data_IF_027231150642
#
_entry.id   IF_027231150642
#
_cell.length_a   1.000
_cell.length_b   1.000
_cell.length_c   1.000
_cell.angle_alpha   90.00
_cell.angle_beta   90.00
_cell.angle_gamma   90.00
#
_symmetry.space_group_name_H-M   'P 1'
#
loop_
_entity.id
_entity.type
_entity.pdbx_description
1 polymer ?
#
# COMPACT_ATOMS: atom_id res chain seq x y z
N UNK A 1 -37.23 54.37 -25.41
CA UNK A 1 -36.76 53.16 -25.25
C UNK A 1 -36.18 53.29 -27.03
N UNK A 2 -36.95 53.36 -27.81
CA UNK A 2 -36.99 53.45 -29.69
C UNK A 2 -36.86 55.03 -29.53
N UNK A 3 -37.43 56.06 -29.04
CA UNK A 3 -37.49 56.98 -29.53
C UNK A 3 -35.74 57.86 -29.40
N UNK A 4 -35.19 57.78 -27.83
CA UNK A 4 -33.84 57.84 -27.33
C UNK A 4 -32.93 57.29 -28.36
N UNK A 5 -32.93 56.30 -29.09
CA UNK A 5 -32.40 55.04 -30.11
C UNK A 5 -32.25 56.06 -31.57
N UNK A 6 -33.41 56.36 -32.46
CA UNK A 6 -33.44 57.34 -33.11
C UNK A 6 -32.96 59.12 -33.08
N UNK A 7 -33.13 59.64 -32.07
CA UNK A 7 -32.36 61.27 -31.65
C UNK A 7 -31.12 61.09 -31.42
N UNK A 8 -30.18 59.56 -30.98
CA UNK A 8 -29.04 59.51 -30.96
C UNK A 8 -28.45 59.06 -32.23
N UNK A 9 -29.07 58.41 -33.15
CA UNK A 9 -29.06 57.91 -34.53
C UNK A 9 -28.77 59.48 -35.88
N UNK A 10 -29.58 60.29 -35.29
CA UNK A 10 -29.61 61.66 -36.05
C UNK A 10 -28.48 62.50 -35.71
N UNK A 11 -27.60 62.76 -34.16
CA UNK A 11 -26.71 63.50 -34.01
C UNK A 11 -25.00 62.76 -34.39
N UNK A 12 -25.24 61.45 -34.30
CA UNK A 12 -24.29 60.75 -34.87
C UNK A 12 -23.12 61.36 -35.71
N UNK A 13 -22.72 61.61 -35.64
CA UNK A 13 -21.61 62.31 -37.10
C UNK A 13 -20.75 60.76 -36.99
N UNK A 14 -20.29 60.51 -38.13
CA UNK A 14 -19.58 59.62 -38.61
C UNK A 14 -18.23 58.80 -37.63
N UNK A 15 -17.72 59.57 -37.45
CA UNK A 15 -16.66 59.52 -36.19
C UNK A 15 -17.10 59.43 -34.48
N UNK A 16 -18.47 59.83 -34.15
CA UNK A 16 -18.75 59.36 -32.67
C UNK A 16 -19.21 57.67 -32.59
N UNK A 17 -19.64 56.95 -34.07
CA UNK A 17 -20.36 56.01 -34.22
C UNK A 17 -18.83 55.18 -34.09
N UNK A 18 -17.68 55.28 -35.31
CA UNK A 18 -16.56 54.71 -35.04
C UNK A 18 -16.01 54.67 -33.35
N UNK A 19 -15.87 55.83 -32.64
CA UNK A 19 -15.37 55.41 -31.40
C UNK A 19 -16.19 54.25 -30.36
N UNK A 20 -17.78 54.40 -30.56
CA UNK A 20 -18.31 54.23 -30.05
C UNK A 20 -17.56 52.14 -30.06
N UNK A 21 -17.67 51.97 -31.45
CA UNK A 21 -17.10 50.52 -32.34
C UNK A 21 -16.00 50.25 -31.12
N UNK A 22 -15.27 51.02 -31.51
CA UNK A 22 -13.83 50.96 -30.87
C UNK A 22 -13.61 50.46 -29.43
N UNK A 23 -14.77 51.28 -28.25
CA UNK A 23 -14.63 51.15 -27.05
C UNK A 23 -15.79 49.96 -26.92
N UNK A 24 -15.97 49.02 -27.33
CA UNK A 24 -16.99 48.01 -26.91
C UNK A 24 -15.41 46.48 -27.88
N UNK A 25 -15.20 47.03 -28.57
CA UNK A 25 -14.03 46.16 -28.75
C UNK A 25 -12.80 45.89 -28.37
N UNK A 26 -12.71 46.85 -27.61
CA UNK A 26 -11.92 47.20 -26.67
C UNK A 26 -12.26 46.71 -24.77
N UNK A 27 -13.56 47.02 -24.98
CA UNK A 27 -14.32 46.30 -23.44
C UNK A 27 -14.47 44.87 -23.86
N UNK A 28 -14.08 44.37 -24.71
CA UNK A 28 -14.67 42.66 -25.17
C UNK A 28 -13.26 42.13 -24.94
N UNK A 29 -12.54 42.66 -25.72
CA UNK A 29 -11.01 42.04 -25.03
C UNK A 29 -11.00 42.00 -24.47
N UNK A 30 -10.65 43.43 -23.36
CA UNK A 30 -9.90 43.40 -22.28
C UNK A 30 -10.90 41.98 -20.77
N UNK A 31 -12.09 42.15 -20.98
CA UNK A 31 -12.47 40.92 -20.14
C UNK A 31 -12.46 39.55 -20.96
N UNK A 32 -12.61 38.96 -22.37
CA UNK A 32 -11.41 38.12 -22.61
C UNK A 32 -10.27 37.74 -22.05
N UNK A 33 -9.64 38.63 -22.06
CA UNK A 33 -7.90 38.41 -21.41
C UNK A 33 -8.65 38.13 -19.70
N UNK A 34 -8.80 38.88 -19.32
CA UNK A 34 -9.38 38.48 -18.04
C UNK A 34 -10.06 37.56 -17.09
N UNK A 35 -10.94 36.81 -18.43
CA UNK A 35 -11.55 35.65 -18.24
C UNK A 35 -10.10 34.35 -18.16
N UNK A 36 -9.34 34.70 -19.52
CA UNK A 36 -8.42 33.86 -19.28
C UNK A 36 -7.01 33.06 -18.47
N UNK A 37 -6.73 34.41 -18.00
CA UNK A 37 -5.61 34.97 -16.87
C UNK A 37 -5.99 34.17 -15.23
N UNK A 38 -7.90 34.40 -15.53
CA UNK A 38 -8.76 33.60 -14.12
C UNK A 38 -8.32 32.36 -14.25
N UNK A 39 -8.66 31.82 -15.72
CA UNK A 39 -8.87 30.00 -15.55
C UNK A 39 -7.07 29.51 -15.56
N UNK A 40 -6.28 30.31 -16.07
CA UNK A 40 -4.72 29.86 -15.99
C UNK A 40 -4.39 29.98 -14.22
N UNK A 41 -4.56 30.47 -13.63
CA UNK A 41 -4.17 30.63 -12.51
C UNK A 41 -5.10 29.54 -11.50
N UNK A 42 -6.61 29.28 -11.92
CA UNK A 42 -6.65 28.01 -11.25
C UNK A 42 -6.31 26.75 -11.80
N UNK A 43 -5.86 26.62 -12.56
CA UNK A 43 -5.07 25.13 -13.50
C UNK A 43 -3.72 25.39 -12.86
N UNK A 44 -3.22 26.21 -12.50
CA UNK A 44 -1.44 26.19 -12.23
C UNK A 44 -1.46 25.76 -10.78
N UNK A 45 -2.65 26.51 -9.77
CA UNK A 45 -2.62 25.79 -8.41
C UNK A 45 -3.42 24.62 -8.09
N UNK A 46 -3.79 23.94 -9.15
CA UNK A 46 -4.20 22.79 -9.34
C UNK A 46 -3.25 21.97 -9.66
N UNK A 47 -2.45 22.09 -10.82
CA UNK A 47 -1.06 21.03 -10.87
C UNK A 47 0.09 21.09 -9.62
N UNK A 48 -0.01 22.41 -8.84
CA UNK A 48 0.80 22.57 -7.49
C UNK A 48 0.57 21.39 -6.48
N UNK A 49 -0.66 21.18 -6.84
CA UNK A 49 -1.32 20.54 -5.78
C UNK A 49 -1.20 18.94 -6.08
N UNK A 50 -1.10 18.73 -6.91
CA UNK A 50 -0.77 17.33 -7.48
C UNK A 50 0.90 16.90 -7.83
N UNK A 51 1.84 17.91 -7.65
CA UNK A 51 2.85 17.61 -7.30
C UNK A 51 3.30 17.38 -6.02
N UNK A 52 2.70 18.12 -5.23
CA UNK A 52 2.91 18.24 -3.73
C UNK A 52 2.37 16.85 -3.45
N UNK A 53 1.55 16.18 -3.87
CA UNK A 53 0.84 14.68 -3.37
C UNK A 53 1.70 14.12 -3.84
N UNK A 54 2.71 14.13 -5.20
CA UNK A 54 3.45 12.94 -5.82
C UNK A 54 4.46 13.18 -4.34
N UNK A 55 5.24 14.11 -4.01
CA UNK A 55 6.80 13.70 -3.26
C UNK A 55 5.90 13.48 -1.97
N UNK A 56 4.74 13.58 -1.26
CA UNK A 56 4.03 13.19 0.25
C UNK A 56 4.40 11.52 -0.28
N UNK A 57 3.80 11.18 -1.28
CA UNK A 57 3.76 9.77 -1.63
C UNK A 57 5.31 8.95 -1.64
N UNK A 58 6.29 9.49 -2.52
CA UNK A 58 7.49 9.20 -2.28
C UNK A 58 8.41 9.76 -1.44
N UNK A 59 7.85 9.92 0.01
CA UNK A 59 8.65 10.56 1.10
C UNK A 59 7.99 9.15 2.26
N UNK A 60 6.71 9.09 1.92
CA UNK A 60 5.76 8.09 2.49
C UNK A 60 6.31 6.53 2.04
N UNK A 61 6.74 6.35 1.02
CA UNK A 61 7.39 4.82 0.36
C UNK A 61 8.64 4.83 1.04
N UNK A 62 9.31 5.53 0.86
CA UNK A 62 10.83 5.64 1.06
C UNK A 62 10.71 5.21 3.01
N UNK A 63 9.89 6.09 3.93
CA UNK A 63 10.34 6.14 4.90
C UNK A 63 9.34 4.61 5.58
N UNK A 64 8.78 4.05 4.61
CA UNK A 64 8.02 2.70 4.43
C UNK A 64 8.92 1.57 4.48
N UNK A 65 9.49 1.97 3.29
CA UNK A 65 10.89 1.09 2.75
C UNK A 65 12.22 1.56 3.95
N UNK A 66 12.09 2.39 4.65
CA UNK A 66 13.50 2.36 5.39
C UNK A 66 13.20 1.63 6.65
N UNK A 67 11.40 1.68 6.95
CA UNK A 67 11.10 0.87 8.27
C UNK A 67 11.19 -0.89 8.24
N UNK A 68 10.75 -1.24 6.99
CA UNK A 68 10.69 -2.35 5.93
C UNK A 68 11.87 -3.39 6.49
N UNK A 69 12.92 -2.31 6.00
CA UNK A 69 14.55 -2.98 5.04
C UNK A 69 15.85 -2.46 5.77
N UNK A 70 15.41 -2.08 6.91
CA UNK A 70 16.56 -1.66 7.64
C UNK A 70 16.08 -1.36 9.65
N UNK A 71 15.32 -2.35 9.61
CA UNK A 71 14.85 -2.21 10.97
C UNK A 71 15.82 -3.56 11.99
N UNK A 72 16.45 -3.06 12.63
CA UNK A 72 17.64 -4.60 13.02
C UNK A 72 15.91 -5.11 13.93
N UNK A 73 15.06 -4.78 14.30
CA UNK A 73 14.26 -5.69 15.23
C UNK A 73 13.00 -6.16 14.71
N UNK A 74 13.46 -6.51 13.04
CA UNK A 74 12.59 -7.04 12.27
C UNK A 74 12.75 -8.99 12.71
N UNK A 75 11.57 -9.23 13.34
CA UNK A 75 11.29 -10.67 13.02
C UNK A 75 12.01 -11.85 11.82
N UNK A 76 11.81 -11.10 10.31
CA UNK A 76 11.45 -11.52 9.31
C UNK A 76 12.33 -10.34 8.37
N UNK A 77 12.89 -11.24 7.22
CA UNK A 77 13.18 -10.36 6.14
C UNK A 77 11.71 -10.17 4.88
N UNK A 78 11.66 -8.75 4.43
CA UNK A 78 10.64 -8.47 3.68
C UNK A 78 10.69 -9.30 2.24
N UNK A 79 12.22 -9.59 2.06
CA UNK A 79 12.74 -9.92 0.72
C UNK A 79 12.06 -11.56 0.90
N UNK A 80 11.29 -11.79 -0.83
CA UNK A 80 10.58 -13.03 -0.71
C UNK A 80 11.57 -14.38 -0.94
N UNK A 81 11.51 -15.41 -0.59
CA UNK A 81 10.82 -16.32 0.61
C UNK A 81 11.15 -15.60 1.61
N UNK A 82 9.95 -15.30 2.70
CA UNK A 82 10.51 -14.68 3.45
C UNK A 82 10.63 -15.38 4.54
N UNK A 83 12.00 -14.95 5.52
CA UNK A 83 12.98 -15.89 6.04
C UNK A 83 12.98 -15.29 7.30
N UNK A 84 13.02 -15.85 8.61
CA UNK A 84 13.32 -15.25 9.90
C UNK A 84 14.97 -14.71 10.07
N UNK A 85 14.83 -13.28 10.52
CA UNK A 85 16.20 -13.02 11.18
C UNK A 85 16.74 -13.95 11.75
N UNK A 86 18.13 -13.26 12.51
CA UNK A 86 18.77 -13.64 13.65
C UNK A 86 18.06 -13.44 14.90
N UNK A 87 17.19 -12.47 15.39
CA UNK A 87 15.75 -12.40 16.46
C UNK A 87 14.76 -13.23 15.84
N UNK A 88 14.02 -12.97 15.01
CA UNK A 88 13.73 -14.23 14.93
C UNK A 88 13.57 -15.61 15.17
N UNK A 89 15.07 -15.77 14.85
CA UNK A 89 15.13 -17.44 15.24
C UNK A 89 15.78 -17.12 16.95
N UNK A 90 15.93 -16.14 17.71
CA UNK A 90 15.97 -16.32 19.09
C UNK A 90 14.52 -15.77 19.73
N UNK A 91 13.65 -15.24 19.32
CA UNK A 91 12.20 -15.36 19.61
C UNK A 91 11.89 -16.91 19.36
N UNK A 92 12.05 -17.07 18.11
CA UNK A 92 11.36 -18.83 17.86
C UNK A 92 11.43 -19.73 19.17
N UNK A 93 12.97 -19.73 19.67
CA UNK A 93 13.49 -20.31 20.62
C UNK A 93 12.90 -20.08 21.46
N UNK A 94 12.61 -18.84 21.84
CA UNK A 94 12.26 -18.45 23.35
C UNK A 94 10.65 -19.14 23.76
N UNK A 95 9.84 -18.67 22.26
CA UNK A 95 8.66 -19.83 22.57
C UNK A 95 8.65 -21.20 22.64
N UNK A 96 9.12 -21.65 22.46
CA UNK A 96 10.11 -22.99 21.46
C UNK A 96 8.75 -23.46 20.21
N UNK A 97 8.87 -22.97 19.46
CA UNK A 97 7.69 -22.50 18.03
C UNK A 97 8.21 -23.70 17.49
N UNK A 98 9.31 -24.12 17.21
CA UNK A 98 9.76 -25.99 16.82
C UNK A 98 8.64 -26.90 17.19
N UNK A 99 8.73 -26.95 18.40
CA UNK A 99 8.13 -27.92 19.26
C UNK A 99 6.81 -27.80 18.69
N UNK A 100 5.84 -26.46 19.26
CA UNK A 100 4.15 -26.32 18.84
C UNK A 100 3.74 -26.77 17.05
N UNK A 101 5.25 -26.21 16.48
CA UNK A 101 4.65 -26.73 15.14
C UNK A 101 4.86 -28.19 14.67
N UNK A 102 5.70 -28.91 15.70
CA UNK A 102 5.88 -30.45 15.98
C UNK A 102 4.89 -31.19 15.85
N UNK A 103 4.48 -30.36 17.56
CA UNK A 103 3.04 -31.29 18.14
C UNK A 103 1.86 -30.64 16.89
N UNK A 104 1.78 -29.49 16.62
CA UNK A 104 0.29 -29.47 16.15
C UNK A 104 0.49 -29.58 14.41
N UNK A 105 1.74 -30.05 13.72
CA UNK A 105 2.06 -30.33 12.47
C UNK A 105 0.97 -31.07 12.14
N UNK A 106 -0.21 -32.43 12.47
CA UNK A 106 -0.61 -32.74 11.08
C UNK A 106 -2.29 -32.13 11.25
N UNK A 107 -2.76 -31.45 12.12
CA UNK A 107 -3.61 -30.28 11.67
C UNK A 107 -3.23 -29.58 11.19
N UNK A 108 -2.28 -28.72 11.18
CA UNK A 108 -1.85 -27.24 10.60
C UNK A 108 -1.25 -27.54 8.86
N UNK A 109 -1.01 -28.64 9.13
CA UNK A 109 -0.31 -29.08 7.36
C UNK A 109 -1.76 -29.50 6.66
N UNK A 110 -2.76 -30.10 7.35
CA UNK A 110 -4.08 -30.37 6.78
C UNK A 110 -4.83 -29.27 6.09
N UNK A 111 -5.00 -28.34 7.41
CA UNK A 111 -5.42 -27.03 7.13
C UNK A 111 -4.87 -26.17 6.07
N UNK A 112 -3.26 -26.28 5.85
CA UNK A 112 -2.99 -25.68 4.44
C UNK A 112 -3.29 -26.57 3.20
N UNK A 113 -3.35 -28.00 3.00
CA UNK A 113 -3.49 -28.85 2.21
C UNK A 113 -5.50 -28.48 1.95
N UNK A 114 -6.16 -28.43 2.68
CA UNK A 114 -7.54 -28.17 3.16
C UNK A 114 -8.01 -27.12 1.56
N UNK A 115 -7.20 -26.13 1.84
CA UNK A 115 -7.13 -24.78 1.25
C UNK A 115 -6.35 -24.96 -0.56
N UNK A 116 -6.15 -25.97 -0.59
CA UNK A 116 -6.04 -26.25 -1.93
C UNK A 116 -4.45 -25.62 -2.39
N UNK A 117 -3.26 -25.20 -2.21
CA UNK A 117 -1.95 -24.76 -2.31
C UNK A 117 -1.70 -25.22 -3.95
N UNK A 118 -1.59 -24.18 -5.14
CA UNK A 118 -0.80 -25.01 -5.96
C UNK A 118 0.39 -24.96 -6.65
N UNK A 119 1.40 -23.99 -5.34
CA UNK A 119 2.68 -23.80 -6.09
C UNK A 119 3.09 -23.81 -4.78
N UNK A 120 4.93 -23.23 -4.61
CA UNK A 120 5.47 -22.99 -3.29
C UNK A 120 5.00 -21.33 -2.68
N UNK A 121 4.41 -20.79 -3.30
CA UNK A 121 4.09 -19.35 -2.93
C UNK A 121 2.71 -19.31 -2.31
N UNK A 122 1.18 -20.25 -3.00
CA UNK A 122 0.51 -20.45 -2.47
C UNK A 122 0.38 -21.31 -1.40
N UNK A 123 1.33 -21.91 -0.88
CA UNK A 123 2.15 -22.68 0.35
C UNK A 123 2.10 -21.90 1.23
N UNK A 124 2.72 -20.51 0.87
CA UNK A 124 3.18 -19.67 1.72
C UNK A 124 2.05 -18.30 2.47
N UNK A 125 1.70 -18.64 1.17
CA UNK A 125 0.19 -18.05 1.62
C UNK A 125 -0.50 -18.57 2.87
N UNK A 126 -1.12 -20.09 2.47
CA UNK A 126 -1.86 -20.80 3.19
C UNK A 126 -1.39 -20.75 4.78
N UNK A 127 -0.06 -21.19 4.36
CA UNK A 127 0.85 -21.36 5.75
C UNK A 127 0.59 -20.24 6.66
N UNK A 128 0.54 -18.95 6.03
CA UNK A 128 1.14 -17.75 7.06
C UNK A 128 -0.68 -18.05 7.25
N UNK A 129 -1.29 -17.99 6.79
CA UNK A 129 -3.17 -17.27 7.15
C UNK A 129 -3.47 -18.87 8.13
N UNK A 130 -3.05 -20.04 7.91
CA UNK A 130 -3.16 -20.63 9.08
C UNK A 130 -2.44 -20.30 10.55
N UNK A 131 -1.36 -20.24 10.35
CA UNK A 131 -0.48 -19.86 11.30
C UNK A 131 -1.56 -18.60 11.97
N UNK A 132 -1.86 -17.43 11.34
CA UNK A 132 -2.55 -16.59 12.18
C UNK A 132 -4.19 -16.63 12.61
N UNK A 133 -4.44 -17.64 12.05
CA UNK A 133 -5.85 -17.71 12.17
C UNK A 133 -6.37 -18.91 13.12
N UNK A 134 -5.43 -19.82 12.69
CA UNK A 134 -6.28 -20.84 13.21
C UNK A 134 -5.26 -21.50 14.49
N UNK A 135 -3.80 -21.53 14.41
CA UNK A 135 -2.94 -21.84 15.52
C UNK A 135 -3.17 -21.22 16.77
N UNK A 136 -3.55 -20.08 17.21
CA UNK A 136 -4.46 -19.67 18.38
C UNK A 136 -5.41 -20.68 18.81
N UNK A 137 -6.27 -21.44 18.29
CA UNK A 137 -7.47 -21.94 18.87
C UNK A 137 -6.19 -23.68 19.09
N UNK A 138 -5.25 -23.94 18.72
CA UNK A 138 -4.75 -25.39 19.03
C UNK A 138 -3.63 -24.71 20.19
N UNK A 139 -2.86 -23.84 20.54
CA UNK A 139 -2.10 -23.74 21.57
C UNK A 139 -2.68 -24.42 22.97
N UNK A 140 -2.01 -24.67 23.67
CA UNK A 140 -2.80 -24.29 24.93
C UNK A 140 -2.48 -23.31 26.12
N UNK A 141 -2.99 -23.13 27.06
CA UNK A 141 -2.90 -21.95 27.79
C UNK A 141 -1.50 -21.72 27.74
N UNK A 142 -0.71 -22.73 28.53
CA UNK A 142 0.70 -22.22 28.49
C UNK A 142 1.42 -21.67 27.17
N UNK A 143 1.18 -22.48 26.18
CA UNK A 143 1.48 -22.12 24.85
C UNK A 143 1.65 -20.73 24.45
N UNK A 144 -0.20 -20.79 24.66
CA UNK A 144 -0.73 -19.14 24.25
C UNK A 144 -0.30 -18.02 25.24
N UNK A 145 -0.09 -18.26 26.28
CA UNK A 145 0.50 -17.32 27.60
C UNK A 145 2.38 -17.45 27.33
N UNK A 146 2.87 -18.25 26.97
CA UNK A 146 3.94 -17.81 26.54
C UNK A 146 4.62 -16.82 25.43
N UNK A 147 3.54 -17.44 24.47
CA UNK A 147 3.77 -16.16 23.09
C UNK A 147 3.17 -15.21 23.46
N UNK A 148 2.06 -14.78 24.48
CA UNK A 148 1.78 -13.24 24.61
C UNK A 148 3.03 -12.92 25.51
N UNK A 149 2.86 -13.53 26.56
CA UNK A 149 4.86 -12.56 27.16
C UNK A 149 5.88 -12.23 26.28
N UNK A 150 6.12 -13.15 25.29
CA UNK A 150 7.27 -12.84 24.42
C UNK A 150 6.61 -11.55 23.40
N UNK A 151 5.24 -11.64 23.19
CA UNK A 151 4.61 -10.36 22.66
C UNK A 151 4.98 -9.44 23.13
N UNK A 152 4.43 -9.17 24.68
CA UNK A 152 4.60 -7.96 25.47
C UNK A 152 6.02 -7.45 25.95
N UNK A 153 6.86 -8.57 26.29
CA UNK A 153 8.36 -8.14 26.48
C UNK A 153 9.37 -7.48 25.60
N UNK A 154 8.53 -7.76 24.15
CA UNK A 154 9.57 -6.86 23.18
C UNK A 154 8.19 -5.55 22.69
N UNK A 155 7.44 -5.55 23.09
CA UNK A 155 6.27 -4.57 22.54
C UNK A 155 5.91 -4.78 21.05
N UNK A 156 5.60 -5.85 20.72
CA UNK A 156 5.34 -6.69 19.10
C UNK A 156 3.98 -6.76 19.41
N UNK A 157 3.17 -6.87 18.15
CA UNK A 157 1.67 -7.15 18.12
C UNK A 157 1.99 -8.69 17.92
N UNK A 158 0.96 -9.79 18.59
CA UNK A 158 1.07 -11.35 18.88
C UNK A 158 0.95 -11.54 17.06
N UNK A 159 0.51 -10.91 16.70
CA UNK A 159 0.58 -11.42 14.89
C UNK A 159 1.83 -11.55 14.06
N UNK A 160 2.83 -10.78 14.72
CA UNK A 160 4.00 -10.92 14.07
C UNK A 160 4.60 -12.24 14.87
N UNK A 161 4.56 -12.77 15.87
CA UNK A 161 4.88 -13.98 15.95
C UNK A 161 3.87 -15.24 15.43
N UNK A 162 3.22 -14.96 15.56
CA UNK A 162 2.01 -16.16 14.31
C UNK A 162 2.77 -15.88 12.99
N UNK A 163 3.49 -14.72 12.50
CA UNK A 163 3.85 -14.87 11.35
C UNK A 163 4.94 -15.34 11.19
N UNK A 164 5.72 -15.45 12.76
CA UNK A 164 7.30 -16.57 12.71
C UNK A 164 6.83 -17.91 12.67
N UNK A 165 5.50 -18.36 12.96
CA UNK A 165 4.69 -19.71 13.09
C UNK A 165 4.43 -20.26 11.85
N UNK A 166 4.17 -19.51 11.31
CA UNK A 166 3.61 -18.93 9.40
C UNK A 166 5.27 -19.72 8.30
N UNK A 167 6.17 -19.37 9.20
CA UNK A 167 7.54 -19.51 8.10
C UNK A 167 8.00 -20.25 8.46
N UNK A 168 7.87 -21.09 10.00
CA UNK A 168 7.92 -21.98 10.13
C UNK A 168 7.43 -23.89 9.18
N UNK A 169 6.01 -23.53 9.47
CA UNK A 169 4.91 -24.00 8.76
C UNK A 169 5.19 -24.34 7.45
N UNK A 170 5.30 -23.43 6.96
CA UNK A 170 5.85 -23.23 5.58
C UNK A 170 6.80 -24.17 4.93
N UNK A 171 8.05 -23.71 5.73
CA UNK A 171 9.58 -24.68 5.86
C UNK A 171 9.08 -25.87 5.71
N UNK A 172 8.52 -26.68 6.52
CA UNK A 172 7.83 -28.00 7.14
C UNK A 172 7.52 -28.73 6.06
N UNK A 173 6.53 -27.94 5.45
CA UNK A 173 5.47 -28.37 3.98
C UNK A 173 6.16 -28.40 2.68
N UNK A 174 7.35 -27.55 2.48
CA UNK A 174 8.32 -27.02 1.68
C UNK A 174 9.15 -28.54 1.58
N UNK A 175 9.18 -28.72 2.73
CA UNK A 175 10.55 -29.69 3.01
C UNK A 175 9.90 -30.97 2.75
N UNK A 176 8.72 -31.84 3.61
CA UNK A 176 8.03 -32.81 3.13
C UNK A 176 7.70 -32.97 1.72
N UNK A 177 7.00 -32.11 0.87
CA UNK A 177 7.01 -31.97 -0.63
C UNK A 177 7.97 -32.11 -1.51
N UNK A 178 9.27 -32.25 -0.83
CA UNK A 178 10.63 -31.87 -1.87
C UNK A 178 10.78 -30.68 -2.87
N UNK A 179 9.89 -29.47 -2.33
CA UNK A 179 10.07 -27.89 -3.22
C UNK A 179 10.99 -27.19 -2.51
N UNK A 180 12.12 -27.04 -3.22
CA UNK A 180 13.04 -25.87 -2.75
C UNK A 180 12.48 -24.49 -2.33
N UNK A 181 12.52 -24.55 -1.30
CA UNK A 181 12.44 -23.09 -0.71
C UNK A 181 12.39 -21.62 -1.97
N UNK A 182 13.60 -21.59 -2.50
CA UNK A 182 13.73 -20.37 -3.65
C UNK A 182 12.52 -20.97 -4.86
N UNK A 183 11.59 -21.81 -4.88
CA UNK A 183 10.61 -22.02 -6.21
C UNK A 183 9.23 -21.03 -5.18
N UNK A 184 9.80 -20.02 -4.43
CA UNK A 184 8.41 -19.53 -3.59
C UNK A 184 8.62 -18.04 -4.87
N UNK A 185 9.92 -17.79 -4.98
CA UNK A 185 10.49 -16.62 -5.91
C UNK A 185 9.81 -16.42 -7.55
N UNK A 186 9.91 -18.26 -7.97
CA UNK A 186 9.84 -18.15 -9.22
C UNK A 186 8.58 -17.75 -10.01
N UNK A 187 7.34 -17.96 -9.17
CA UNK A 187 5.92 -17.54 -9.78
C UNK A 187 5.67 -15.96 -9.75
N UNK A 188 6.92 -14.95 -9.37
CA UNK A 188 6.03 -13.58 -9.22
C UNK A 188 6.60 -13.29 -10.68
N UNK A 189 7.38 -14.04 -11.33
CA UNK A 189 7.95 -13.45 -12.68
C UNK A 189 6.86 -13.39 -13.80
N UNK A 190 5.58 -14.41 -13.89
CA UNK A 190 4.73 -15.06 -14.90
C UNK A 190 4.18 -13.95 -14.99
N UNK A 191 3.52 -12.83 -13.96
CA UNK A 191 2.67 -12.08 -14.23
C UNK A 191 3.19 -10.33 -14.45
N UNK A 192 4.23 -10.61 -15.69
CA UNK A 192 4.45 -8.92 -15.42
C UNK A 192 5.45 -9.04 -16.97
N UNK A 193 5.02 -9.93 -17.95
CA UNK A 193 4.79 -10.10 -19.24
C UNK A 193 3.42 -9.37 -20.29
#
# INVERSE_FOLDING_TARGET
>A
MVELFTALQSELNSSVFVLIVILVMAFVLTFKVGGWKQTFIEHQGRIDKVEKISDLIVEIKTKVDLIYQNNPNALYRAQSPISLTDLGRELATKVNADSIIEKYSSKLVKHVDDKGPKNAYDIQKCAFTVARNELKDLLSDVELTAVKQEAFNRGLPVEEIYTLFGILLRNKILKDKGIPIADVDKHEKASKE
#
